data_IF_683173661544
#
_entry.id   IF_683173661544
#
_cell.length_a   1.000
_cell.length_b   1.000
_cell.length_c   1.000
_cell.angle_alpha   90.00
_cell.angle_beta   90.00
_cell.angle_gamma   90.00
#
_symmetry.space_group_name_H-M   'P 1'
#
loop_
_entity.id
_entity.type
_entity.pdbx_description
1 polymer ?
#
# COMPACT_ATOMS: atom_id res chain seq x y z
N UNK A 1 -3.61 11.64 20.39
CA UNK A 1 -2.85 9.84 19.76
C UNK A 1 -2.66 9.70 18.84
N UNK A 2 -1.58 9.15 18.62
CA UNK A 2 -1.31 8.76 16.76
C UNK A 2 -2.11 7.62 16.29
N UNK A 3 -2.93 7.71 15.40
CA UNK A 3 -3.13 6.37 14.77
C UNK A 3 -2.78 5.23 14.76
N UNK A 4 -1.03 5.47 14.29
CA UNK A 4 -0.75 4.41 13.72
C UNK A 4 0.92 4.32 14.62
N UNK A 5 1.12 3.58 15.57
CA UNK A 5 2.45 3.71 16.42
C UNK A 5 3.18 2.42 16.25
N UNK A 6 4.40 2.51 16.15
CA UNK A 6 5.54 1.33 16.17
C UNK A 6 6.74 2.05 17.75
N UNK A 7 7.02 0.81 18.56
CA UNK A 7 7.38 1.39 19.76
C UNK A 7 8.62 0.21 19.23
N UNK A 8 9.42 0.43 19.99
CA UNK A 8 10.64 -0.14 19.86
C UNK A 8 10.46 -1.59 19.22
N UNK A 9 10.57 -1.46 17.66
CA UNK A 9 10.37 -1.91 16.95
C UNK A 9 12.10 -3.00 16.78
N UNK A 10 12.17 -4.26 16.98
CA UNK A 10 13.36 -4.82 16.94
C UNK A 10 13.10 -6.62 15.81
N UNK A 11 13.82 -5.91 14.82
CA UNK A 11 13.77 -6.96 13.46
C UNK A 11 15.25 -7.45 13.37
N UNK A 12 15.13 -8.71 13.05
CA UNK A 12 16.69 -9.47 12.98
C UNK A 12 16.26 -10.76 12.04
N UNK A 13 16.65 -10.93 10.71
CA UNK A 13 16.45 -12.10 9.73
C UNK A 13 17.33 -13.03 9.88
N UNK A 14 18.36 -12.87 10.16
CA UNK A 14 19.60 -13.96 10.75
C UNK A 14 20.19 -13.36 12.48
N UNK A 15 20.55 -14.16 13.38
CA UNK A 15 20.91 -13.94 14.72
C UNK A 15 21.95 -12.61 15.02
N UNK A 16 22.60 -12.68 13.65
CA UNK A 16 24.17 -11.92 13.19
C UNK A 16 23.58 -10.40 12.97
N UNK A 17 22.52 -10.12 12.22
CA UNK A 17 22.55 -8.84 11.73
C UNK A 17 20.70 -8.44 11.98
N UNK A 18 21.05 -7.58 13.25
CA UNK A 18 19.85 -6.68 13.29
C UNK A 18 19.48 -5.95 11.96
N UNK A 19 18.53 -5.40 11.66
CA UNK A 19 18.06 -5.02 10.66
C UNK A 19 17.05 -3.44 11.19
N UNK A 20 16.54 -3.68 12.57
CA UNK A 20 15.82 -2.72 12.84
C UNK A 20 16.11 -2.78 14.69
N UNK A 21 16.70 -1.78 14.84
CA UNK A 21 16.58 -1.71 16.39
C UNK A 21 16.06 -0.53 16.85
N UNK A 22 14.89 -1.17 17.72
CA UNK A 22 14.28 0.30 18.76
C UNK A 22 13.83 1.26 18.06
N UNK A 23 13.24 0.76 16.96
CA UNK A 23 12.64 1.72 15.61
C UNK A 23 11.15 2.22 16.71
N UNK A 24 11.20 3.72 16.49
CA UNK A 24 9.98 4.15 17.05
C UNK A 24 9.56 4.95 15.69
N UNK A 25 8.30 5.18 15.37
CA UNK A 25 7.44 5.85 14.53
C UNK A 25 6.01 6.18 14.50
N UNK A 26 5.55 7.47 14.81
CA UNK A 26 4.39 7.65 14.90
C UNK A 26 4.03 8.34 13.40
N UNK A 27 1.98 7.97 13.70
CA UNK A 27 1.52 8.33 12.35
C UNK A 27 0.21 8.83 12.74
N UNK A 28 -0.56 10.43 12.48
CA UNK A 28 -1.44 10.88 12.61
C UNK A 28 -3.00 10.39 11.70
N UNK A 29 -3.80 10.54 12.44
CA UNK A 29 -5.24 9.64 10.73
C UNK A 29 -4.56 10.77 9.90
N UNK A 30 -5.27 10.06 8.15
CA UNK A 30 -4.97 10.79 6.97
C UNK A 30 -3.56 11.77 6.97
N UNK A 31 -2.45 11.16 7.86
CA UNK A 31 -1.34 11.55 7.66
C UNK A 31 -0.61 10.57 5.93
N UNK A 32 0.48 11.69 5.57
CA UNK A 32 1.23 10.96 4.62
C UNK A 32 2.68 10.86 5.03
N UNK A 33 3.36 9.76 5.36
CA UNK A 33 4.55 9.68 5.61
C UNK A 33 5.44 8.71 4.70
N UNK A 34 6.46 9.63 4.30
CA UNK A 34 7.27 8.87 3.41
C UNK A 34 8.67 8.29 4.26
N UNK A 35 9.03 7.13 4.36
CA UNK A 35 10.02 6.61 4.68
C UNK A 35 11.14 7.00 4.19
N UNK A 36 12.34 7.46 4.05
CA UNK A 36 13.43 8.11 2.97
C UNK A 36 14.61 7.37 3.64
N UNK A 37 15.74 7.09 2.84
CA UNK A 37 17.14 6.64 3.13
C UNK A 37 17.74 6.00 2.27
N UNK A 38 19.29 5.54 2.24
CA UNK A 38 19.46 4.65 1.25
C UNK A 38 18.90 3.05 1.90
N UNK A 39 19.23 2.41 0.48
CA UNK A 39 18.92 0.87 0.43
C UNK A 39 20.01 0.01 1.60
N UNK A 40 18.83 -0.42 1.98
CA UNK A 40 19.29 -1.44 3.04
C UNK A 40 19.06 -1.12 4.38
N UNK A 41 18.88 0.53 4.86
CA UNK A 41 18.49 1.13 6.34
C UNK A 41 17.03 0.39 6.56
N UNK A 42 16.60 -0.69 6.30
CA UNK A 42 15.48 -1.17 6.92
C UNK A 42 13.84 -0.91 6.56
N UNK A 43 13.86 0.45 5.38
CA UNK A 43 12.28 0.88 5.12
C UNK A 43 11.39 -0.34 5.16
N UNK A 44 11.97 -0.58 3.78
CA UNK A 44 11.08 -2.24 3.25
C UNK A 44 10.63 -3.26 4.19
N UNK A 45 11.58 -3.09 5.36
CA UNK A 45 11.39 -4.02 6.62
C UNK A 45 10.55 -3.47 7.51
N UNK A 46 10.89 -2.52 7.71
CA UNK A 46 9.44 -1.54 8.41
C UNK A 46 8.09 -1.75 7.94
N UNK A 47 8.18 -1.74 6.49
CA UNK A 47 6.54 -1.79 5.75
C UNK A 47 6.28 -2.99 5.88
N UNK A 48 6.84 -3.88 6.00
CA UNK A 48 6.85 -5.53 5.97
C UNK A 48 6.34 -6.09 7.58
N UNK A 49 6.52 -5.27 8.36
CA UNK A 49 6.00 -5.31 10.04
C UNK A 49 4.98 -4.88 9.89
N UNK A 50 4.37 -3.60 9.72
CA UNK A 50 3.53 -2.79 9.23
C UNK A 50 2.32 -3.61 8.94
N UNK A 51 2.78 -4.67 7.60
CA UNK A 51 2.01 -4.90 6.43
C UNK A 51 1.70 -6.72 7.90
N UNK A 52 2.75 -7.08 8.08
CA UNK A 52 2.60 -8.32 8.91
C UNK A 52 2.91 -9.68 8.02
N UNK A 53 4.18 -8.88 7.05
CA UNK A 53 4.85 -10.62 6.30
C UNK A 53 5.94 -11.09 7.27
N UNK A 54 6.27 -10.15 8.50
CA UNK A 54 8.02 -10.19 9.22
C UNK A 54 6.94 -10.07 10.79
N UNK A 55 7.13 -10.67 11.80
CA UNK A 55 6.99 -10.42 13.30
C UNK A 55 7.90 -9.57 13.66
N UNK A 56 7.60 -8.95 14.45
CA UNK A 56 9.28 -8.34 15.03
C UNK A 56 9.33 -9.18 16.65
N UNK A 57 11.01 -9.37 16.49
CA UNK A 57 11.29 -9.88 17.58
C UNK A 57 11.22 -9.22 19.30
N UNK A 58 11.09 -8.23 19.02
CA UNK A 58 10.73 -6.89 20.20
C UNK A 58 9.93 -5.75 19.72
N UNK A 59 9.36 -4.99 20.90
CA UNK A 59 8.40 -3.73 20.51
C UNK A 59 6.85 -4.19 20.54
N UNK A 60 6.26 -2.78 19.93
CA UNK A 60 5.04 -3.47 19.83
C UNK A 60 4.34 -2.37 18.48
N UNK A 61 3.35 -2.53 17.69
CA UNK A 61 2.53 -1.98 16.29
C UNK A 61 0.94 -1.74 16.95
N UNK A 62 0.65 -0.50 16.76
CA UNK A 62 -0.23 -0.07 17.51
C UNK A 62 -1.54 0.52 15.81
N UNK A 63 -2.38 0.02 15.82
CA UNK A 63 -3.53 1.28 14.57
C UNK A 63 -4.21 1.50 15.43
N UNK A 64 -5.45 2.28 15.77
CA UNK A 64 -6.65 3.07 16.26
C UNK A 64 -6.66 2.28 17.43
N UNK A 65 -5.53 2.55 18.46
CA UNK A 65 -6.06 1.76 19.32
C UNK A 65 -5.48 0.58 19.90
N UNK A 66 -5.97 -0.53 18.70
CA UNK A 66 -5.47 -1.87 18.75
C UNK A 66 -3.88 -2.30 18.66
N UNK A 67 -3.77 -3.31 19.36
CA UNK A 67 -2.67 -3.95 19.40
C UNK A 67 -2.25 -5.05 17.86
N UNK A 68 -1.61 -4.38 16.70
CA UNK A 68 -1.94 -5.53 15.44
C UNK A 68 -0.77 -6.10 15.05
N UNK A 69 0.42 -6.25 16.43
CA UNK A 69 1.72 -7.09 16.51
C UNK A 69 1.48 -8.23 16.08
N UNK A 70 1.21 -9.22 16.40
CA UNK A 70 0.65 -10.21 16.04
C UNK A 70 -0.61 -10.71 15.10
N UNK A 71 -1.21 -9.75 15.13
CA UNK A 71 -1.90 -10.03 13.58
C UNK A 71 -1.63 -10.20 12.60
N UNK A 72 -2.48 -11.69 11.63
CA UNK A 72 -2.06 -11.70 10.49
C UNK A 72 -2.55 -11.34 9.44
N UNK A 73 -1.37 -10.90 8.59
CA UNK A 73 -1.40 -10.37 6.96
C UNK A 73 -3.26 -10.37 6.99
N UNK A 74 -3.78 -11.24 6.34
CA UNK A 74 -5.14 -11.67 5.79
C UNK A 74 -6.57 -10.75 6.76
N UNK A 75 -6.32 -10.45 8.16
CA UNK A 75 -6.87 -9.47 9.09
C UNK A 75 -6.90 -8.09 8.88
N UNK A 76 -5.20 -7.85 9.04
CA UNK A 76 -5.28 -5.73 9.36
C UNK A 76 -6.22 -5.27 8.61
N UNK A 77 -6.31 -5.98 7.14
CA UNK A 77 -7.60 -4.74 6.03
C UNK A 77 -6.29 -3.07 5.69
N UNK A 78 -5.41 -3.79 5.23
CA UNK A 78 -4.46 -2.87 4.64
C UNK A 78 -4.42 -2.73 2.99
N UNK A 79 -4.78 -1.62 2.13
CA UNK A 79 -4.18 -1.73 0.76
C UNK A 79 -2.77 -1.20 1.02
N UNK A 80 -2.20 -2.37 0.24
CA UNK A 80 -0.71 -2.76 -0.22
C UNK A 80 -0.39 -2.60 -1.74
N UNK A 81 0.65 -1.99 -2.32
CA UNK A 81 1.11 -1.52 -3.33
C UNK A 81 2.73 -1.94 -3.42
N UNK A 82 2.78 -3.14 -3.72
CA UNK A 82 4.01 -3.03 -4.30
C UNK A 82 5.19 -2.72 -5.36
N UNK A 83 6.63 -2.85 -5.33
CA UNK A 83 7.11 -2.01 -6.13
C UNK A 83 7.05 -2.81 -7.83
N UNK A 84 6.82 -4.42 -7.24
CA UNK A 84 5.86 -4.82 -9.10
C UNK A 84 4.78 -4.46 -9.30
N UNK A 85 3.84 -3.58 -8.78
CA UNK A 85 2.70 -3.72 -8.34
C UNK A 85 1.67 -4.79 -8.71
N UNK A 86 2.36 -5.92 -8.79
CA UNK A 86 1.63 -7.38 -8.38
C UNK A 86 0.68 -7.35 -8.91
N UNK A 87 0.20 -7.07 -10.47
CA UNK A 87 -1.28 -7.44 -11.05
C UNK A 87 -1.08 -8.45 -11.36
N UNK A 88 -2.36 -9.24 -11.38
CA UNK A 88 -3.00 -10.61 -11.97
C UNK A 88 -2.93 -10.63 -13.36
N UNK A 89 -1.94 -10.81 -14.55
CA UNK A 89 -1.48 -10.59 -15.74
C UNK A 89 -2.91 -11.23 -16.40
N UNK A 90 -3.48 -12.55 -16.08
CA UNK A 90 -4.54 -12.91 -16.70
C UNK A 90 -6.05 -12.19 -16.29
N UNK A 91 -6.34 -11.45 -15.46
CA UNK A 91 -6.99 -10.76 -15.14
C UNK A 91 -7.22 -9.41 -15.98
N UNK A 92 -8.51 -8.76 -16.33
CA UNK A 92 -8.78 -7.13 -16.53
C UNK A 92 -8.20 -6.72 -15.88
N UNK A 93 -8.14 -5.06 -16.15
CA UNK A 93 -8.43 -4.00 -15.09
C UNK A 93 -9.38 -3.62 -14.46
N UNK A 94 -10.86 -4.14 -14.83
CA UNK A 94 -11.79 -4.01 -13.66
C UNK A 94 -11.60 -5.34 -12.71
N UNK A 95 -11.32 -6.73 -13.27
CA UNK A 95 -11.28 -7.60 -12.28
C UNK A 95 -10.30 -8.11 -11.35
N UNK A 96 -9.00 -7.43 -11.90
CA UNK A 96 -8.03 -7.36 -10.82
C UNK A 96 -8.38 -6.12 -9.55
N UNK A 97 -9.13 -5.13 -10.11
CA UNK A 97 -9.90 -4.13 -8.75
C UNK A 97 -11.17 -4.92 -8.02
N UNK A 98 -11.59 -5.51 -8.74
CA UNK A 98 -12.54 -6.38 -8.35
C UNK A 98 -12.11 -7.55 -7.04
N UNK A 99 -11.24 -8.28 -7.35
CA UNK A 99 -10.54 -9.02 -6.72
C UNK A 99 -10.70 -9.17 -5.45
N UNK A 100 -10.23 -8.40 -4.53
CA UNK A 100 -10.63 -7.91 -3.07
C UNK A 100 -12.01 -8.26 -2.47
N UNK A 101 -12.77 -7.55 -3.37
CA UNK A 101 -14.22 -7.41 -3.45
C UNK A 101 -14.94 -8.76 -3.39
N UNK A 102 -14.73 -9.16 -4.12
CA UNK A 102 -14.75 -10.65 -4.71
C UNK A 102 -14.71 -11.89 -3.85
N UNK A 103 -13.68 -11.89 -3.61
CA UNK A 103 -13.20 -12.21 -2.16
C UNK A 103 -13.82 -12.50 -1.01
N UNK A 104 -14.29 -11.14 -0.95
CA UNK A 104 -15.30 -10.78 0.43
C UNK A 104 -16.64 -11.38 0.21
N UNK A 105 -16.68 -11.91 -0.76
CA UNK A 105 -17.99 -12.70 -1.34
C UNK A 105 -18.99 -11.58 -0.98
N UNK A 106 -18.77 -9.60 -1.65
CA UNK A 106 -19.74 -9.06 -1.48
C UNK A 106 -21.03 -9.10 -2.84
N UNK A 107 -21.71 -8.28 -2.94
CA UNK A 107 -23.38 -8.34 -3.94
C UNK A 107 -22.22 -7.70 -5.24
N UNK A 108 -23.02 -8.75 -6.38
CA UNK A 108 -22.40 -7.93 -7.33
C UNK A 108 -22.49 -6.71 -8.04
N UNK A 109 -23.60 -6.33 -7.43
CA UNK A 109 -24.42 -4.79 -7.47
C UNK A 109 -23.00 -4.02 -6.98
N UNK A 110 -23.03 -4.11 -5.65
CA UNK A 110 -21.99 -3.26 -4.89
C UNK A 110 -20.82 -3.75 -5.51
N UNK A 111 -20.20 -4.52 -6.24
CA UNK A 111 -18.45 -4.69 -6.39
C UNK A 111 -19.09 -3.89 -7.73
N UNK A 112 -19.52 -4.06 -8.91
CA UNK A 112 -19.59 -3.31 -9.76
C UNK A 112 -19.49 -1.57 -9.55
N UNK A 113 -20.48 -1.17 -8.61
CA UNK A 113 -20.13 0.33 -8.12
C UNK A 113 -19.37 0.51 -7.74
N UNK A 114 -18.44 0.06 -6.40
CA UNK A 114 -17.39 0.47 -5.80
C UNK A 114 -16.24 0.64 -6.67
N UNK A 115 -16.31 -0.74 -8.28
CA UNK A 115 -15.12 -0.82 -8.65
C UNK A 115 -15.26 0.13 -9.91
N UNK A 116 -16.60 0.72 -10.50
CA UNK A 116 -16.59 1.96 -11.70
C UNK A 116 -16.21 3.12 -11.02
N UNK A 117 -16.64 3.76 -9.54
CA UNK A 117 -16.53 4.76 -8.44
C UNK A 117 -14.83 4.78 -8.71
N UNK A 118 -14.34 4.08 -8.25
CA UNK A 118 -12.43 3.66 -8.02
C UNK A 118 -11.44 4.16 -9.44
N UNK A 119 -12.04 3.42 -10.50
CA UNK A 119 -11.75 3.59 -11.63
C UNK A 119 -11.78 4.74 -12.45
N UNK A 120 -13.21 5.62 -12.27
CA UNK A 120 -12.86 7.12 -12.62
C UNK A 120 -11.96 7.72 -11.84
N UNK A 121 -11.77 8.00 -10.46
CA UNK A 121 -11.01 8.39 -9.57
C UNK A 121 -9.68 8.04 -10.05
N UNK A 122 -9.33 7.36 -10.54
CA UNK A 122 -7.78 6.50 -10.82
C UNK A 122 -7.69 6.98 -12.07
N UNK A 123 -8.89 7.75 -13.08
CA UNK A 123 -8.60 7.66 -14.59
C UNK A 123 -8.45 6.03 -15.38
N UNK A 124 -9.14 5.75 -15.02
CA UNK A 124 -8.82 4.48 -15.13
C UNK A 124 -10.50 3.60 -16.12
N UNK A 125 -11.32 4.63 -16.10
CA UNK A 125 -12.34 3.96 -16.52
C UNK A 125 -12.17 3.24 -18.36
N UNK A 126 -11.86 4.16 -19.29
CA UNK A 126 -11.45 3.69 -20.50
C UNK A 126 -10.77 2.40 -20.42
N UNK A 127 -9.83 1.72 -19.41
CA UNK A 127 -8.76 1.15 -19.55
C UNK A 127 -10.03 -0.38 -18.97
N UNK A 128 -10.81 -0.33 -18.52
CA UNK A 128 -11.56 -1.32 -17.89
C UNK A 128 -11.22 -2.87 -18.11
N UNK A 129 -11.55 -2.91 -19.55
CA UNK A 129 -11.59 -4.46 -20.07
C UNK A 129 -10.10 -4.71 -20.46
N UNK A 130 -8.94 -3.40 -20.55
CA UNK A 130 -7.62 -3.93 -20.56
C UNK A 130 -7.01 -4.58 -19.55
N UNK A 131 -5.99 -5.92 -20.26
CA UNK A 131 -4.80 -6.43 -19.53
C UNK A 131 -4.06 -5.44 -19.30
N UNK A 132 -2.59 -6.24 -18.06
CA UNK A 132 -1.86 -5.45 -17.38
C UNK A 132 -0.68 -5.12 -19.02
N UNK A 133 -0.65 -6.42 -19.68
CA UNK A 133 0.20 -6.77 -20.70
C UNK A 133 0.19 -5.71 -22.02
N UNK A 134 -0.94 -4.42 -21.50
CA UNK A 134 -1.54 -3.36 -23.06
C UNK A 134 -1.31 -2.60 -22.31
N UNK A 135 -0.17 -2.07 -21.37
CA UNK A 135 -0.61 -1.06 -20.58
C UNK A 135 0.98 -0.40 -20.04
N UNK A 136 0.95 0.83 -19.98
CA UNK A 136 2.28 1.33 -19.54
C UNK A 136 2.85 1.17 -17.89
N UNK A 137 3.83 1.48 -17.62
CA UNK A 137 4.31 1.26 -16.12
C UNK A 137 3.02 2.26 -15.18
N UNK A 138 3.01 3.56 -15.82
CA UNK A 138 1.71 4.28 -14.86
C UNK A 138 0.60 4.02 -14.55
N UNK A 139 -0.17 3.26 -16.12
CA UNK A 139 -1.53 2.77 -16.08
C UNK A 139 -1.30 1.69 -15.13
N UNK A 140 -0.30 0.57 -14.99
CA UNK A 140 -0.27 -0.63 -14.19
C UNK A 140 0.05 -0.13 -13.07
N UNK A 141 0.76 0.88 -12.46
CA UNK A 141 0.06 1.35 -11.11
C UNK A 141 -0.58 1.98 -10.58
N UNK A 142 -1.41 2.69 -11.08
CA UNK A 142 -3.07 3.47 -11.32
C UNK A 142 -3.46 1.90 -10.94
N UNK A 143 -3.94 1.26 -11.33
CA UNK A 143 -4.14 -0.23 -11.60
C UNK A 143 -4.32 -0.36 -9.99
N UNK A 144 -2.89 -0.77 -9.37
CA UNK A 144 -2.61 -1.07 -8.44
C UNK A 144 -3.14 -0.48 -7.17
N UNK A 145 -3.19 1.09 -7.63
CA UNK A 145 -3.76 1.87 -6.42
C UNK A 145 -5.11 1.44 -6.06
N UNK A 146 -6.05 1.78 -7.32
CA UNK A 146 -7.20 1.45 -7.42
C UNK A 146 -7.64 -0.05 -7.02
N UNK A 147 -6.95 -1.37 -6.84
CA UNK A 147 -7.30 -2.63 -6.36
C UNK A 147 -7.24 -2.23 -4.58
N UNK A 148 -6.05 -1.43 -4.31
CA UNK A 148 -6.14 -1.42 -2.67
C UNK A 148 -6.53 -0.43 -2.27
N UNK A 149 -7.64 0.86 -3.07
CA UNK A 149 -8.02 1.25 -2.37
C UNK A 149 -9.51 0.75 -2.32
N UNK A 150 -9.95 0.34 -3.33
CA UNK A 150 -11.69 0.02 -3.64
C UNK A 150 -11.77 -0.78 -2.41
N UNK A 151 -11.00 -1.88 -1.84
CA UNK A 151 -11.46 -2.13 -0.08
C UNK A 151 -11.35 -1.20 1.11
N UNK A 152 -11.51 0.36 0.63
CA UNK A 152 -11.63 1.16 1.75
C UNK A 152 -10.41 0.45 3.24
N UNK A 153 -9.23 0.78 2.57
CA UNK A 153 -8.58 0.04 4.09
C UNK A 153 -7.93 1.08 4.97
N UNK A 154 -7.79 0.72 5.90
CA UNK A 154 -7.71 1.41 7.01
C UNK A 154 -5.90 2.27 7.29
N UNK A 155 -5.01 1.59 6.41
CA UNK A 155 -3.96 2.13 5.89
C UNK A 155 -3.34 1.51 4.98
N UNK A 156 -2.82 2.51 4.12
CA UNK A 156 -2.54 2.11 2.81
C UNK A 156 -0.60 2.27 2.98
N UNK A 157 -0.24 1.38 1.93
CA UNK A 157 1.02 1.41 2.13
C UNK A 157 1.85 1.27 0.99
N UNK A 158 2.92 1.90 0.45
CA UNK A 158 3.63 1.90 -0.84
C UNK A 158 4.54 1.73 -0.82
N UNK A 159 5.00 0.33 -1.24
CA UNK A 159 6.51 -0.10 -1.26
C UNK A 159 7.19 0.11 -2.52
N UNK A 160 7.86 1.70 -2.77
CA UNK A 160 8.53 1.63 -3.76
C UNK A 160 7.96 2.33 -5.16
N UNK A 161 6.86 2.58 -5.01
CA UNK A 161 6.00 2.76 -6.28
C UNK A 161 5.88 3.40 -7.43
N UNK A 162 6.78 4.37 -7.70
CA UNK A 162 7.62 5.02 -8.20
C UNK A 162 8.62 4.49 -9.05
N UNK A 163 9.84 3.30 -7.94
CA UNK A 163 10.64 3.38 -8.58
C UNK A 163 10.97 2.82 -10.20
N UNK A 164 10.00 2.34 -10.68
CA UNK A 164 9.83 1.68 -12.07
C UNK A 164 9.62 2.77 -13.44
N UNK A 165 9.27 3.90 -13.15
CA UNK A 165 8.85 4.82 -13.69
C UNK A 165 9.99 6.37 -14.23
N UNK A 166 9.94 6.73 -15.56
CA UNK A 166 10.25 7.65 -15.85
C UNK A 166 10.37 8.85 -15.09
N UNK A 167 11.22 10.16 -15.08
CA UNK A 167 10.92 11.39 -14.41
C UNK A 167 9.86 11.99 -14.29
N UNK A 168 9.62 12.27 -15.82
CA UNK A 168 8.06 12.81 -15.91
C UNK A 168 7.16 12.30 -15.39
N UNK A 169 7.11 11.22 -15.39
CA UNK A 169 5.74 10.46 -14.97
C UNK A 169 5.59 9.88 -13.41
N UNK A 170 7.05 10.06 -13.15
CA UNK A 170 7.33 10.04 -11.58
C UNK A 170 6.49 10.80 -10.97
N UNK A 171 6.72 12.25 -11.19
CA UNK A 171 5.80 13.55 -11.08
C UNK A 171 4.74 13.37 -11.01
N UNK A 172 4.42 13.17 -12.29
CA UNK A 172 2.97 13.17 -12.14
C UNK A 172 2.25 12.18 -11.20
N UNK A 173 2.59 11.13 -11.00
CA UNK A 173 2.00 9.82 -10.00
C UNK A 173 2.31 10.15 -8.44
N UNK A 174 3.08 10.81 -8.39
CA UNK A 174 3.40 11.29 -7.30
C UNK A 174 2.21 12.42 -6.78
N UNK A 175 2.06 12.93 -7.36
CA UNK A 175 0.57 14.11 -7.47
C UNK A 175 -0.72 13.44 -7.51
N UNK A 176 -0.65 12.42 -8.40
CA UNK A 176 -1.95 11.32 -8.22
C UNK A 176 -2.00 10.56 -6.86
N UNK A 177 -1.26 10.11 -6.89
CA UNK A 177 -0.93 9.31 -4.99
C UNK A 177 -1.33 10.37 -4.36
N UNK A 178 -0.61 11.49 -3.66
CA UNK A 178 -1.57 12.54 -2.76
C UNK A 178 -2.38 12.91 -2.90
N UNK A 179 -2.61 13.25 -4.38
CA UNK A 179 -4.52 13.50 -4.86
C UNK A 179 -5.12 12.38 -4.24
N UNK A 180 -5.52 11.51 -4.81
CA UNK A 180 -5.81 10.09 -3.85
C UNK A 180 -6.44 10.07 -2.53
N UNK A 181 -4.86 10.10 -2.14
CA UNK A 181 -4.76 9.82 -0.47
C UNK A 181 -5.91 11.38 0.36
N UNK A 182 -5.66 12.49 -0.58
CA UNK A 182 -6.07 13.68 0.41
C UNK A 182 -7.57 13.33 0.28
N UNK A 183 -8.54 12.86 -0.96
CA UNK A 183 -9.80 12.78 -1.40
C UNK A 183 -10.33 11.54 -0.53
N UNK A 184 -9.60 10.66 -0.17
CA UNK A 184 -10.02 9.76 1.06
C UNK A 184 -9.68 9.43 2.24
N UNK A 185 -8.83 10.73 2.35
CA UNK A 185 -8.36 10.62 3.79
C UNK A 185 -7.92 9.37 4.32
N UNK A 186 -6.87 8.73 3.63
CA UNK A 186 -6.19 7.31 4.10
C UNK A 186 -4.94 8.01 4.69
N UNK A 187 -4.64 7.44 5.95
CA UNK A 187 -3.40 7.15 6.32
C UNK A 187 -2.37 5.93 5.62
N UNK A 188 -1.13 6.76 5.03
CA UNK A 188 -0.34 6.63 4.07
C UNK A 188 1.11 6.45 4.60
N UNK A 189 1.46 4.93 4.39
CA UNK A 189 2.92 4.82 4.62
C UNK A 189 3.46 4.41 3.14
N UNK A 190 4.79 5.47 2.67
CA UNK A 190 5.31 5.39 1.30
C UNK A 190 6.85 5.06 1.82
N UNK A 191 7.14 4.09 1.01
CA UNK A 191 8.55 3.76 0.99
C UNK A 191 9.40 4.02 -0.35
N UNK A 192 10.24 5.44 -0.34
CA UNK A 192 11.15 5.75 -1.22
C UNK A 192 12.43 5.86 -0.82
N UNK A 193 13.57 5.82 -2.12
CA UNK A 193 14.51 6.12 -2.67
C UNK A 193 14.81 7.29 -2.89
N UNK A 194 13.97 8.09 -3.32
CA UNK A 194 13.90 9.44 -4.16
C UNK A 194 13.68 10.27 -3.18
N UNK A 195 14.38 11.77 -3.58
CA UNK A 195 13.77 12.74 -2.54
C UNK A 195 12.83 13.57 -3.33
#
# INVERSE_FOLDING_TARGET
MAFMSLNGIDVSYDKKKQILKGLNLEVEEGELVSLLGPSGCGKSTTLRVVAGFIDPQGGTFTLDGEDMTKVPVHKRQFGLVFQSYALFPHLSVYDNVAFGLRTRKMDKDVIDKKVREILEVCGLTELADRFPKQMSGGQRQRVALARALVIEPKLLLLDEPLSNLDAKLRVEMRNAIKRIQQQFGITTVYVTHDQ
#
